data_IF_907477687880
#
_entry.id   IF_907477687880
#
_cell.length_a   1.000
_cell.length_b   1.000
_cell.length_c   1.000
_cell.angle_alpha   90.00
_cell.angle_beta   90.00
_cell.angle_gamma   90.00
#
_symmetry.space_group_name_H-M   'P 1'
#
loop_
_entity.id
_entity.type
_entity.pdbx_description
1 polymer ?
#
# COMPACT_ATOMS: atom_id res chain seq x y z
N UNK A 1 -6.31 -20.92 2.53
CA UNK A 1 -5.80 -19.52 2.22
C UNK A 1 -6.80 -18.55 1.30
N UNK A 2 -7.23 -17.36 2.12
CA UNK A 2 -8.19 -16.87 1.31
C UNK A 2 -7.01 -16.03 0.16
N UNK A 3 -7.50 -16.21 -0.98
CA UNK A 3 -7.14 -15.97 -2.25
C UNK A 3 -8.10 -14.18 -2.43
N UNK A 4 -7.82 -13.13 -2.59
CA UNK A 4 -8.58 -12.03 -2.70
C UNK A 4 -9.57 -12.37 -4.44
N UNK A 5 -10.60 -12.32 -4.59
CA UNK A 5 -10.89 -12.42 -6.02
C UNK A 5 -9.94 -11.67 -6.92
N UNK A 6 -9.88 -11.79 -8.56
CA UNK A 6 -9.14 -10.82 -9.11
C UNK A 6 -10.03 -9.50 -9.17
N UNK A 7 -8.99 -8.05 -8.79
CA UNK A 7 -9.66 -6.92 -8.56
C UNK A 7 -9.93 -6.49 -10.32
N UNK A 8 -11.33 -5.67 -10.09
CA UNK A 8 -11.65 -5.03 -11.56
C UNK A 8 -10.34 -4.84 -12.12
N UNK A 9 -10.42 -4.49 -13.87
CA UNK A 9 -9.05 -3.98 -14.20
C UNK A 9 -8.90 -2.70 -14.34
N UNK A 10 -8.80 -1.57 -13.21
CA UNK A 10 -8.63 -0.06 -12.94
C UNK A 10 -7.54 0.21 -12.57
N UNK A 11 -6.94 1.97 -12.80
CA UNK A 11 -5.70 1.84 -12.14
C UNK A 11 -5.87 2.28 -10.73
N UNK A 12 -4.73 1.66 -9.98
CA UNK A 12 -4.41 0.81 -9.03
C UNK A 12 -3.37 2.13 -8.43
N UNK A 13 -3.03 2.09 -6.81
CA UNK A 13 -2.32 2.95 -6.50
C UNK A 13 -2.38 2.56 -4.90
N UNK A 14 -1.11 1.84 -4.08
CA UNK A 14 -0.95 1.06 -3.11
C UNK A 14 0.00 1.91 -2.44
N UNK A 15 -0.49 2.55 -0.90
CA UNK A 15 0.57 2.89 -0.01
C UNK A 15 0.70 2.10 0.87
N UNK A 16 2.40 1.99 0.86
CA UNK A 16 2.94 0.85 2.17
C UNK A 16 3.69 1.75 3.22
N UNK A 17 3.38 1.40 4.40
CA UNK A 17 4.21 1.65 5.02
C UNK A 17 5.30 0.60 5.47
N UNK A 18 6.53 0.71 5.17
CA UNK A 18 7.59 0.04 5.92
C UNK A 18 8.45 0.89 6.99
N UNK A 19 8.08 1.59 7.91
CA UNK A 19 8.99 2.03 8.89
C UNK A 19 8.73 1.15 9.62
N UNK A 20 9.86 0.73 10.70
CA UNK A 20 10.04 -0.07 11.85
C UNK A 20 9.77 0.47 13.35
N UNK A 21 9.04 1.12 13.32
CA UNK A 21 8.17 2.09 14.77
C UNK A 21 7.86 0.73 15.83
N UNK A 22 7.30 1.32 16.93
CA UNK A 22 6.83 0.28 17.83
C UNK A 22 5.41 -0.36 17.19
N UNK A 23 4.40 0.22 16.76
CA UNK A 23 3.30 -0.45 16.20
C UNK A 23 3.37 -0.92 14.86
N UNK A 24 3.84 -1.09 13.86
CA UNK A 24 4.47 -1.64 13.03
C UNK A 24 4.93 -3.01 13.37
N UNK A 25 5.83 -2.92 14.79
CA UNK A 25 6.59 -4.34 15.39
C UNK A 25 5.27 -4.71 16.09
N UNK A 26 4.65 -4.19 16.88
CA UNK A 26 3.38 -5.02 17.33
C UNK A 26 2.93 -5.73 16.55
N UNK A 27 2.22 -4.96 15.87
CA UNK A 27 1.44 -5.57 14.72
C UNK A 27 1.79 -6.87 13.73
N UNK A 28 3.37 -6.45 13.21
CA UNK A 28 4.43 -7.96 13.30
C UNK A 28 3.92 -8.73 13.78
N UNK A 29 4.49 -8.75 15.21
CA UNK A 29 4.75 -9.72 15.98
C UNK A 29 3.09 -10.52 16.13
N UNK A 30 1.96 -9.63 16.15
CA UNK A 30 0.61 -10.45 16.68
C UNK A 30 -0.03 -11.21 15.27
N UNK A 31 0.77 -10.83 14.12
CA UNK A 31 -0.21 -11.51 13.36
C UNK A 31 1.33 -12.36 12.54
N UNK A 32 2.55 -12.63 13.30
CA UNK A 32 3.40 -13.37 12.89
C UNK A 32 3.88 -13.32 11.69
N UNK A 33 4.24 -11.83 11.65
CA UNK A 33 4.62 -11.83 10.25
C UNK A 33 5.58 -10.83 10.18
N UNK A 34 6.10 -9.81 8.89
CA UNK A 34 7.47 -8.89 8.83
C UNK A 34 6.71 -7.66 7.92
N UNK A 35 7.51 -6.41 8.59
CA UNK A 35 7.11 -5.71 7.43
C UNK A 35 7.57 -6.07 5.89
N UNK A 36 8.21 -7.16 5.58
CA UNK A 36 8.14 -7.30 3.88
C UNK A 36 6.97 -8.12 3.43
N UNK A 37 6.38 -9.27 4.73
CA UNK A 37 5.42 -10.10 4.67
C UNK A 37 3.86 -9.10 4.20
N UNK A 38 4.04 -8.15 5.08
CA UNK A 38 3.17 -7.06 3.75
C UNK A 38 3.31 -6.10 3.02
N UNK A 39 3.96 -6.14 2.77
CA UNK A 39 4.63 -5.26 1.33
C UNK A 39 4.14 -6.52 0.31
N UNK A 40 4.94 -7.85 0.54
CA UNK A 40 4.56 -8.82 -0.55
C UNK A 40 3.16 -8.95 -0.94
N UNK A 41 2.52 -8.99 0.60
CA UNK A 41 1.09 -9.29 0.32
C UNK A 41 0.38 -8.08 -0.78
N UNK A 42 0.70 -6.87 -0.62
CA UNK A 42 0.22 -5.58 -0.90
C UNK A 42 0.69 -6.10 -2.48
N UNK A 43 1.96 -6.30 -3.37
CA UNK A 43 2.57 -6.56 -4.25
C UNK A 43 1.12 -7.70 -5.19
N UNK A 44 0.30 -8.77 -4.21
CA UNK A 44 -0.31 -9.66 -5.23
C UNK A 44 -1.76 -9.32 -5.58
N UNK A 45 -1.87 -7.43 -5.28
CA UNK A 45 -3.29 -7.26 -5.56
C UNK A 45 -2.70 -6.60 -7.12
N UNK A 46 -1.86 -6.40 -7.89
CA UNK A 46 -1.40 -6.71 -9.31
C UNK A 46 -2.02 -7.54 -9.98
N UNK A 47 -2.62 -8.56 -9.55
CA UNK A 47 -2.53 -9.63 -10.60
C UNK A 47 -3.79 -9.49 -11.18
N UNK A 48 -4.00 -9.27 -12.18
CA UNK A 48 -5.70 -8.76 -13.40
C UNK A 48 -5.14 -7.76 -13.62
N UNK A 49 -4.40 -6.67 -13.14
CA UNK A 49 -4.39 -5.25 -13.02
C UNK A 49 -3.49 -4.92 -13.99
N UNK A 50 -3.62 -4.07 -15.19
CA UNK A 50 -2.91 -3.73 -16.19
C UNK A 50 -2.08 -2.73 -15.55
N UNK A 51 -2.70 -1.63 -14.47
CA UNK A 51 -1.95 0.17 -14.37
C UNK A 51 -2.02 -0.08 -12.62
N UNK A 52 -0.68 -0.61 -12.33
CA UNK A 52 -0.58 -1.26 -10.67
C UNK A 52 0.19 -0.52 -10.76
N UNK A 53 0.68 0.79 -9.89
CA UNK A 53 1.51 1.11 -8.92
C UNK A 53 1.75 1.35 -7.20
N UNK A 54 2.53 0.57 -7.01
CA UNK A 54 2.96 0.21 -5.51
C UNK A 54 4.16 1.38 -5.01
N UNK A 55 3.76 1.91 -4.13
CA UNK A 55 4.71 3.10 -3.64
C UNK A 55 5.09 2.35 -1.74
N UNK A 56 6.10 2.93 -1.37
CA UNK A 56 6.28 2.10 0.04
C UNK A 56 7.27 3.50 0.66
N UNK A 57 6.90 4.05 2.04
CA UNK A 57 7.26 4.72 2.22
C UNK A 57 8.16 4.34 4.20
N UNK A 58 9.38 4.61 4.57
CA UNK A 58 10.18 4.16 5.68
C UNK A 58 10.00 5.65 6.81
N UNK A 59 8.91 6.25 6.43
CA UNK A 59 8.65 7.88 6.99
C UNK A 59 7.61 7.87 8.57
N UNK A 60 6.44 7.05 7.61
CA UNK A 60 5.16 6.94 8.12
C UNK A 60 4.92 5.55 8.77
N UNK A 61 4.01 5.87 9.41
CA UNK A 61 3.24 4.29 10.23
C UNK A 61 1.93 4.11 9.80
N UNK A 62 0.97 3.81 10.26
CA UNK A 62 -0.29 3.23 9.86
C UNK A 62 -1.18 4.76 9.61
N UNK A 63 -0.83 5.45 9.54
CA UNK A 63 -1.46 6.91 9.13
C UNK A 63 -1.02 7.58 8.11
N UNK A 64 -0.25 7.19 7.00
CA UNK A 64 0.81 7.69 5.98
C UNK A 64 -0.17 9.29 5.40
N UNK A 65 -1.44 9.14 5.51
CA UNK A 65 -2.54 10.79 5.43
C UNK A 65 -1.99 11.47 6.38
N UNK A 66 -1.51 11.51 7.37
CA UNK A 66 -1.57 12.36 8.50
C UNK A 66 -0.15 12.47 8.65
N UNK A 67 0.88 11.58 8.70
CA UNK A 67 2.03 11.53 8.48
C UNK A 67 2.85 12.40 8.06
N UNK A 68 2.64 11.99 6.57
CA UNK A 68 3.04 12.48 5.18
C UNK A 68 2.22 12.66 4.55
N UNK A 69 1.20 13.65 4.95
CA UNK A 69 0.31 14.05 3.73
C UNK A 69 0.60 15.03 2.29
N UNK A 70 2.21 15.34 2.00
CA UNK A 70 2.52 16.04 0.76
C UNK A 70 2.87 14.49 0.04
N UNK A 71 3.65 12.91 0.45
CA UNK A 71 3.44 12.43 0.07
C UNK A 71 2.05 11.24 -0.19
N UNK A 72 1.26 11.64 0.05
CA UNK A 72 -0.01 10.80 0.37
C UNK A 72 -1.02 12.15 -1.01
N UNK A 73 -0.49 13.05 -1.05
CA UNK A 73 -1.21 14.01 -2.02
C UNK A 73 -0.41 13.82 -3.28
N UNK A 74 0.50 13.63 -3.24
CA UNK A 74 1.30 13.66 -4.80
C UNK A 74 0.69 11.63 -5.84
N UNK A 75 0.62 11.15 -4.29
CA UNK A 75 0.44 9.49 -5.43
C UNK A 75 -1.30 9.75 -5.52
N UNK A 76 -2.09 10.47 -4.86
CA UNK A 76 -3.17 10.66 -4.86
C UNK A 76 -3.68 11.51 -6.65
N UNK A 77 -2.55 12.32 -6.64
CA UNK A 77 -2.54 12.95 -7.90
C UNK A 77 -2.45 12.06 -9.29
N UNK A 78 -1.67 11.23 -8.75
CA UNK A 78 -0.99 9.67 -9.50
C UNK A 78 -2.52 9.20 -10.00
N UNK A 79 -3.33 8.85 -8.86
CA UNK A 79 -4.64 7.78 -9.18
C UNK A 79 -5.38 9.12 -9.80
N UNK A 80 -5.94 9.87 -9.73
CA UNK A 80 -6.58 10.82 -9.96
C UNK A 80 -6.70 11.39 -11.65
N UNK A 81 -5.05 11.75 -11.87
CA UNK A 81 -4.63 11.77 -13.26
C UNK A 81 -4.41 10.42 -14.36
N UNK A 82 -5.01 9.21 -14.28
CA UNK A 82 -5.11 7.90 -14.20
C UNK A 82 -6.77 7.97 -14.76
N UNK A 83 -7.92 8.72 -14.05
CA UNK A 83 -9.27 8.54 -14.30
C UNK A 83 -9.66 9.42 -15.58
N UNK A 84 -9.99 8.68 -16.64
CA UNK A 84 -10.46 9.47 -17.80
C UNK A 84 -11.81 10.86 -17.05
N UNK A 85 -11.22 11.62 -17.78
CA UNK A 85 -11.78 13.13 -17.18
C UNK A 85 -13.31 13.29 -17.99
#
# INVERSE_FOLDING_TARGET
MFTLGPLPNVPVVVLTSMKEDAGNKEADQANHKTRQDWYDAHETLKTGITDFTHVKTLKAGHYIMIEEPEFFKDNFKVLTGKIPQ
#
